data_IF_216734134605
#
_entry.id   IF_216734134605
#
_cell.length_a   1.000
_cell.length_b   1.000
_cell.length_c   1.000
_cell.angle_alpha   90.00
_cell.angle_beta   90.00
_cell.angle_gamma   90.00
#
_symmetry.space_group_name_H-M   'P 1'
#
loop_
_entity.id
_entity.type
_entity.pdbx_description
1 polymer ?
#
# COMPACT_ATOMS: atom_id res chain seq x y z
N UNK A 1 35.60 4.66 -4.89
CA UNK A 1 34.78 4.35 -3.64
C UNK A 1 33.27 4.21 -4.24
N UNK A 2 32.35 3.45 -4.98
CA UNK A 2 31.31 3.60 -5.16
C UNK A 2 30.27 3.14 -3.57
N UNK A 3 29.45 5.03 -3.44
CA UNK A 3 28.96 4.82 -2.46
C UNK A 3 27.58 3.54 -2.51
N UNK A 4 27.58 2.76 -2.10
CA UNK A 4 26.37 1.75 -1.73
C UNK A 4 25.25 2.15 -1.10
N UNK A 5 24.26 2.55 -1.93
CA UNK A 5 23.59 3.32 -1.20
C UNK A 5 22.46 2.61 -0.71
N UNK A 6 22.12 2.28 0.82
CA UNK A 6 21.44 1.39 1.27
C UNK A 6 19.44 1.42 1.18
N UNK A 7 18.96 0.72 0.21
CA UNK A 7 17.81 1.09 0.19
C UNK A 7 16.86 0.32 1.30
N UNK A 8 16.27 1.14 1.96
CA UNK A 8 14.72 0.21 2.67
C UNK A 8 13.84 -0.78 1.95
N UNK A 9 13.93 -2.07 1.57
CA UNK A 9 12.82 -3.02 1.21
C UNK A 9 11.62 -3.19 1.33
N UNK A 10 10.61 -3.35 1.57
CA UNK A 10 9.63 -3.96 2.07
C UNK A 10 8.97 -4.74 0.86
N UNK A 11 8.91 -6.44 1.32
CA UNK A 11 7.91 -7.50 -0.11
C UNK A 11 6.81 -7.93 1.30
N UNK A 12 5.96 -7.59 0.12
CA UNK A 12 4.21 -7.84 0.43
C UNK A 12 3.76 -8.47 -0.49
N UNK A 13 2.42 -9.49 0.09
CA UNK A 13 2.03 -10.47 -0.51
C UNK A 13 0.53 -10.99 -0.61
N UNK A 14 -0.57 -11.25 -1.12
CA UNK A 14 -1.63 -11.67 -0.79
C UNK A 14 -1.62 -12.94 -1.82
N UNK A 15 -1.53 -14.00 -0.54
CA UNK A 15 -1.74 -15.57 -1.02
C UNK A 15 -3.32 -16.32 -1.24
N UNK A 16 -4.11 -15.57 0.11
CA UNK A 16 -5.30 -16.65 0.41
C UNK A 16 -6.15 -16.31 -0.36
N UNK A 17 -7.28 -16.52 -0.53
CA UNK A 17 -8.75 -16.34 -1.17
C UNK A 17 -9.43 -15.15 -0.03
N UNK A 18 -10.05 -14.29 -0.76
CA UNK A 18 -11.04 -13.33 -0.21
C UNK A 18 -11.83 -12.35 -1.13
N UNK A 19 -12.77 -11.96 0.15
CA UNK A 19 -13.94 -11.15 -0.59
C UNK A 19 -13.91 -11.03 -2.34
N UNK A 20 -14.20 -11.94 -3.28
CA UNK A 20 -14.81 -12.34 -4.78
C UNK A 20 -13.33 -12.31 -5.42
N UNK A 21 -12.48 -12.95 -4.22
CA UNK A 21 -10.82 -13.10 -5.06
C UNK A 21 -10.34 -14.51 -4.73
N UNK A 22 -9.96 -15.76 -5.69
CA UNK A 22 -9.54 -16.90 -5.29
C UNK A 22 -8.30 -16.84 -4.98
N UNK A 23 -7.80 -17.57 -4.16
CA UNK A 23 -6.54 -18.17 -3.32
C UNK A 23 -5.44 -18.06 -4.58
N UNK A 24 -4.43 -17.35 -4.54
CA UNK A 24 -3.26 -17.25 -5.33
C UNK A 24 -2.04 -18.27 -4.52
N UNK A 25 -1.97 -18.97 -4.66
CA UNK A 25 -0.84 -19.92 -3.97
C UNK A 25 1.00 -19.27 -4.30
N UNK A 26 0.86 -19.00 -5.39
CA UNK A 26 2.15 -19.11 -5.71
C UNK A 26 2.31 -17.43 -5.47
N UNK A 27 1.79 -17.29 -4.71
CA UNK A 27 1.93 -16.02 -4.31
C UNK A 27 3.12 -15.55 -3.20
N UNK A 28 2.99 -16.52 -2.16
CA UNK A 28 3.41 -16.99 -1.52
C UNK A 28 5.05 -17.28 -1.33
N UNK A 29 5.34 -18.27 -2.76
CA UNK A 29 6.32 -19.03 -2.88
C UNK A 29 7.37 -17.57 -3.94
N UNK A 30 6.69 -16.77 -3.97
CA UNK A 30 7.10 -15.62 -5.09
C UNK A 30 7.70 -14.68 -4.29
N UNK A 31 6.83 -13.86 -2.86
CA UNK A 31 8.11 -13.73 -2.05
C UNK A 31 9.17 -14.13 -1.78
N UNK A 32 9.03 -15.45 -1.05
CA UNK A 32 10.09 -16.08 -0.39
C UNK A 32 11.18 -15.58 -1.33
N UNK A 33 11.09 -16.04 -2.86
CA UNK A 33 11.98 -15.74 -3.55
C UNK A 33 12.64 -14.51 -3.37
N UNK A 34 11.71 -13.56 -3.13
CA UNK A 34 12.00 -12.29 -3.52
C UNK A 34 13.36 -11.77 -2.29
N UNK A 35 12.68 -12.62 -1.06
CA UNK A 35 12.88 -12.07 0.19
C UNK A 35 14.41 -12.63 0.37
N UNK A 36 14.84 -14.07 -0.63
CA UNK A 36 15.96 -14.61 -0.69
C UNK A 36 17.04 -13.58 -1.44
N UNK A 37 16.41 -13.23 -2.26
CA UNK A 37 17.44 -12.30 -3.25
C UNK A 37 18.09 -10.86 -3.22
N UNK A 38 16.50 -9.47 -2.69
CA UNK A 38 17.02 -8.27 -2.35
C UNK A 38 16.84 -8.59 -0.27
N UNK A 39 16.66 -9.16 0.52
CA UNK A 39 16.86 -9.06 2.00
C UNK A 39 15.92 -8.00 2.27
N UNK A 40 14.78 -8.04 2.39
CA UNK A 40 13.66 -6.78 2.76
C UNK A 40 13.79 -6.51 4.32
N UNK A 41 13.94 -5.57 4.95
CA UNK A 41 13.66 -5.49 6.32
C UNK A 41 12.40 -5.97 6.64
N UNK A 42 11.03 -5.77 5.63
CA UNK A 42 10.22 -6.54 5.97
C UNK A 42 9.28 -7.74 5.21
N UNK A 43 8.50 -8.68 5.28
CA UNK A 43 7.78 -9.24 4.30
C UNK A 43 6.46 -9.43 5.28
N UNK A 44 5.45 -8.88 4.55
CA UNK A 44 3.93 -9.01 4.93
C UNK A 44 3.15 -9.70 3.47
N UNK A 45 2.65 -10.89 4.55
CA UNK A 45 1.31 -11.85 3.79
C UNK A 45 0.07 -11.73 4.28
N UNK A 46 -0.84 -11.70 3.40
CA UNK A 46 -2.52 -11.79 3.74
C UNK A 46 -2.36 -10.38 4.92
N UNK A 47 -2.75 -11.02 6.14
CA UNK A 47 -3.23 -10.12 6.51
C UNK A 47 -2.62 -8.91 7.36
N UNK A 48 -1.45 -9.11 7.29
CA UNK A 48 -0.26 -8.65 7.77
C UNK A 48 -0.17 -7.29 6.72
N UNK A 49 -0.24 -7.43 5.37
CA UNK A 49 -0.61 -6.50 4.55
C UNK A 49 -1.53 -5.80 3.95
N UNK A 50 -1.28 -5.12 5.35
CA UNK A 50 -2.70 -4.04 5.08
C UNK A 50 -2.10 -2.22 5.56
N UNK A 51 -2.81 -1.49 4.73
CA UNK A 51 -2.48 0.06 4.19
C UNK A 51 -1.67 0.80 5.41
N UNK A 52 -2.45 0.64 6.97
CA UNK A 52 -2.03 1.28 7.95
C UNK A 52 -0.54 0.22 8.26
N UNK A 53 -0.04 -0.73 7.91
CA UNK A 53 1.02 -1.63 8.29
C UNK A 53 2.10 -1.08 7.08
N UNK A 54 1.51 -1.07 6.13
CA UNK A 54 2.30 -0.35 5.09
C UNK A 54 2.79 0.58 4.88
N UNK A 55 1.85 1.86 5.51
CA UNK A 55 2.46 3.74 6.06
C UNK A 55 3.21 3.25 7.23
N UNK A 56 2.77 2.66 8.28
CA UNK A 56 4.05 2.67 9.28
C UNK A 56 5.37 2.31 8.92
N UNK A 57 5.94 1.83 7.88
CA UNK A 57 6.90 1.45 7.37
C UNK A 57 7.79 2.02 6.04
N UNK A 58 7.18 2.78 5.68
CA UNK A 58 7.05 3.96 4.04
C UNK A 58 7.44 4.98 4.77
N UNK A 59 8.19 5.49 4.49
CA UNK A 59 8.44 7.42 5.35
C UNK A 59 7.43 8.22 4.50
N UNK A 60 6.82 8.69 5.31
CA UNK A 60 5.37 10.05 5.35
C UNK A 60 6.01 10.85 4.07
N UNK A 61 6.69 10.75 3.91
CA UNK A 61 7.44 12.12 2.54
C UNK A 61 7.01 11.17 1.43
N UNK A 62 6.80 9.97 1.30
CA UNK A 62 6.45 9.35 -0.44
C UNK A 62 4.99 9.50 -0.30
N UNK A 63 4.15 10.04 0.57
CA UNK A 63 2.82 9.90 0.05
C UNK A 63 2.44 11.05 0.51
N UNK A 64 2.55 11.94 -0.47
CA UNK A 64 1.52 13.20 -0.85
C UNK A 64 0.72 12.71 -0.15
N UNK A 65 -0.60 13.20 0.68
CA UNK A 65 -1.54 12.97 1.02
C UNK A 65 -2.51 13.63 0.24
N UNK A 66 -1.84 14.74 -0.45
CA UNK A 66 -2.71 15.78 -1.51
C UNK A 66 -3.41 15.19 -2.02
N UNK A 67 -3.92 13.72 -2.52
CA UNK A 67 -4.26 13.32 -3.51
C UNK A 67 -5.97 12.58 -2.73
N UNK A 68 -6.25 13.14 -1.38
CA UNK A 68 -7.95 12.92 -0.75
C UNK A 68 -8.47 13.84 -0.43
N UNK A 69 -9.13 14.79 -1.20
CA UNK A 69 -10.13 15.75 -0.57
C UNK A 69 -10.30 15.10 0.57
N UNK A 70 -10.53 16.06 1.56
CA UNK A 70 -10.96 15.85 3.70
C UNK A 70 -12.07 14.86 2.86
N UNK A 71 -12.47 13.60 3.66
CA UNK A 71 -14.02 13.33 3.23
C UNK A 71 -15.06 14.58 4.25
N UNK A 72 -15.99 15.10 3.32
CA UNK A 72 -16.81 16.29 3.79
C UNK A 72 -17.11 15.80 5.35
N UNK A 73 -17.32 16.49 6.46
CA UNK A 73 -17.69 15.87 7.60
C UNK A 73 -19.32 15.81 7.40
N UNK A 74 -19.26 14.36 8.44
CA UNK A 74 -21.10 14.10 7.92
C UNK A 74 -21.48 14.99 8.87
N UNK A 75 -22.64 15.57 8.25
CA UNK A 75 -23.63 16.23 8.61
C UNK A 75 -23.97 17.61 8.12
N UNK A 76 -24.36 17.89 7.29
CA UNK A 76 -25.69 18.88 7.27
C UNK A 76 -25.30 20.18 6.96
N UNK A 77 -25.14 20.56 5.93
CA UNK A 77 -25.15 22.43 4.66
C UNK A 77 -25.90 22.10 3.40
N UNK A 78 -26.57 22.94 2.68
CA UNK A 78 -26.65 23.30 1.69
C UNK A 78 -25.21 24.31 1.01
N UNK A 79 -24.92 24.10 0.14
CA UNK A 79 -24.35 24.99 -1.03
C UNK A 79 -24.41 24.95 -2.25
N UNK A 80 -24.63 24.66 -3.30
CA UNK A 80 -24.38 24.56 -4.41
C UNK A 80 -23.63 25.27 -5.23
N UNK A 81 -22.04 24.81 -6.15
CA UNK A 81 -21.62 25.20 -6.44
C UNK A 81 -20.31 24.50 -6.97
N UNK A 82 -20.57 23.59 -8.19
CA UNK A 82 -20.37 23.46 -9.48
C UNK A 82 -18.72 22.92 -9.18
N UNK A 83 -18.16 21.35 -9.15
CA UNK A 83 -17.05 20.94 -9.97
C UNK A 83 -17.50 19.40 -9.99
N UNK A 84 -18.29 19.06 -11.05
CA UNK A 84 -17.80 17.40 -11.97
C UNK A 84 -16.35 17.01 -12.14
N UNK A 85 -15.38 16.58 -10.86
CA UNK A 85 -14.00 16.32 -10.91
C UNK A 85 -14.16 14.51 -11.16
N UNK A 86 -14.80 14.21 -12.51
CA UNK A 86 -14.52 12.96 -12.86
C UNK A 86 -12.77 12.33 -12.50
N UNK A 87 -12.87 11.25 -11.72
CA UNK A 87 -11.83 10.70 -11.32
C UNK A 87 -11.37 9.46 -12.79
N UNK A 88 -10.34 9.78 -13.32
CA UNK A 88 -10.09 8.65 -14.41
C UNK A 88 -9.46 7.70 -14.06
#
# INVERSE_FOLDING_TARGET
MSRKEKFSIIAGGLSEARQGFKALPGVKQKIEQIAKSLNPDSVMLNQEFTSERVSKRISPKFFDTEFCPPDPPSEQSLAWGEQESICF
#
